data_IF_643786256251
#
_entry.id   IF_643786256251
#
_cell.length_a   1.000
_cell.length_b   1.000
_cell.length_c   1.000
_cell.angle_alpha   90.00
_cell.angle_beta   90.00
_cell.angle_gamma   90.00
#
_symmetry.space_group_name_H-M   'P 1'
#
loop_
_entity.id
_entity.type
_entity.pdbx_description
1 polymer ?
#
# COMPACT_ATOMS: atom_id res chain seq x y z
N UNK A 1 6.86 -8.09 21.29
CA UNK A 1 7.45 -7.07 20.79
C UNK A 1 6.81 -5.84 20.56
N UNK A 2 6.93 -5.12 20.22
CA UNK A 2 6.67 -3.46 20.16
C UNK A 2 5.99 -3.12 18.92
N UNK A 3 5.04 -2.78 19.00
CA UNK A 3 4.54 -2.41 17.19
C UNK A 3 5.85 -2.14 16.31
N UNK A 4 6.42 -1.09 16.79
CA UNK A 4 7.57 -0.61 16.15
C UNK A 4 8.64 -1.55 16.10
N UNK A 5 9.04 -2.48 16.26
CA UNK A 5 9.62 -3.57 15.90
C UNK A 5 9.11 -4.81 14.95
N UNK A 6 8.07 -5.00 15.11
CA UNK A 6 7.11 -5.56 14.14
C UNK A 6 6.71 -5.05 12.65
N UNK A 7 6.46 -3.84 13.26
CA UNK A 7 6.84 -2.65 11.87
C UNK A 7 7.83 -3.01 10.61
N UNK A 8 8.88 -2.60 11.35
CA UNK A 8 10.41 -2.42 10.98
C UNK A 8 10.97 -3.66 10.55
N UNK A 9 10.19 -4.98 10.91
CA UNK A 9 10.09 -6.28 10.11
C UNK A 9 9.45 -6.32 9.19
N UNK A 10 7.57 -5.85 9.19
CA UNK A 10 7.41 -5.76 8.15
C UNK A 10 7.71 -5.24 7.11
N UNK A 11 8.67 -4.23 7.15
CA UNK A 11 8.94 -3.06 5.78
C UNK A 11 10.25 -3.92 5.58
N UNK A 12 11.09 -4.41 5.92
CA UNK A 12 12.14 -5.52 5.72
C UNK A 12 11.82 -6.42 4.91
N UNK A 13 10.35 -7.01 4.69
CA UNK A 13 9.99 -8.11 3.96
C UNK A 13 8.71 -7.40 2.76
N UNK A 14 8.71 -6.42 3.30
CA UNK A 14 8.00 -5.53 1.73
C UNK A 14 8.59 -5.18 0.54
N UNK A 15 9.59 -4.36 1.52
CA UNK A 15 11.04 -3.94 0.32
C UNK A 15 11.62 -5.07 -0.07
N UNK A 16 11.65 -6.70 0.44
CA UNK A 16 12.12 -7.79 -0.39
C UNK A 16 11.32 -8.48 -1.22
N UNK A 17 10.20 -8.14 -0.69
CA UNK A 17 8.70 -8.48 -1.74
C UNK A 17 8.70 -7.82 -3.30
N UNK A 18 9.17 -6.55 -2.84
CA UNK A 18 8.81 -5.98 -3.89
C UNK A 18 10.20 -5.63 -5.26
N UNK A 19 11.15 -6.33 -5.06
CA UNK A 19 12.50 -6.85 -5.75
C UNK A 19 12.23 -8.00 -6.48
N UNK A 20 11.19 -8.48 -5.76
CA UNK A 20 10.70 -10.26 -6.75
C UNK A 20 9.81 -9.77 -7.95
N UNK A 21 9.24 -8.27 -7.38
CA UNK A 21 7.94 -8.16 -8.77
C UNK A 21 8.38 -7.93 -10.49
N UNK A 22 8.51 -8.77 -11.09
CA UNK A 22 8.91 -8.81 -12.31
C UNK A 22 8.05 -7.84 -13.21
N UNK A 23 8.80 -7.86 -14.93
CA UNK A 23 8.08 -6.59 -15.80
C UNK A 23 6.54 -7.30 -16.48
N UNK A 24 6.08 -8.27 -16.29
CA UNK A 24 4.54 -8.94 -16.38
C UNK A 24 4.06 -8.14 -15.50
N UNK A 25 4.15 -8.08 -13.99
CA UNK A 25 3.41 -7.87 -13.24
C UNK A 25 3.14 -6.68 -12.91
N UNK A 26 4.27 -5.32 -12.97
CA UNK A 26 4.40 -4.15 -12.73
C UNK A 26 3.84 -3.76 -14.57
N UNK A 27 3.70 -4.16 -15.86
CA UNK A 27 3.02 -3.61 -17.00
C UNK A 27 2.35 -4.64 -17.54
N UNK A 28 1.16 -5.48 -17.67
CA UNK A 28 0.54 -6.21 -18.22
C UNK A 28 -0.05 -6.09 -19.53
N UNK A 29 0.92 -6.98 -20.51
CA UNK A 29 1.05 -7.23 -21.63
C UNK A 29 -0.47 -7.46 -22.03
N UNK A 30 -1.34 -6.53 -22.99
CA UNK A 30 -3.12 -6.74 -23.31
C UNK A 30 -2.69 -6.92 -24.89
N UNK A 31 -3.62 -7.82 -25.39
CA UNK A 31 -4.10 -8.45 -26.88
C UNK A 31 -4.54 -7.29 -27.28
N UNK A 32 -3.88 -6.60 -28.53
CA UNK A 32 -4.22 -5.77 -29.60
C UNK A 32 -4.30 -4.15 -28.65
N UNK A 33 -3.55 -4.42 -27.24
CA UNK A 33 -2.93 -3.02 -27.20
C UNK A 33 -1.37 -2.97 -27.75
N UNK A 34 -1.03 -1.35 -27.90
CA UNK A 34 0.42 -1.08 -28.92
C UNK A 34 1.63 -1.44 -27.55
N UNK A 35 1.11 -0.89 -26.11
CA UNK A 35 1.52 -1.15 -25.10
C UNK A 35 1.42 -1.82 -24.11
N UNK A 36 2.35 -2.28 -23.11
CA UNK A 36 1.63 -3.06 -22.04
C UNK A 36 1.12 -1.60 -21.02
N UNK A 37 0.14 -2.40 -20.23
CA UNK A 37 -0.49 -1.32 -19.46
C UNK A 37 -0.16 -0.77 -17.78
N UNK A 38 -0.49 -0.43 -17.41
CA UNK A 38 -0.24 -0.51 -15.51
C UNK A 38 -1.85 -0.72 -15.31
N UNK A 39 -1.84 -2.22 -14.36
CA UNK A 39 -3.20 -2.74 -13.75
C UNK A 39 -2.69 -3.25 -12.46
N UNK A 40 -3.06 -2.54 -10.98
CA UNK A 40 -2.70 -2.25 -10.18
C UNK A 40 -3.68 -3.70 -9.49
N UNK A 41 -4.44 -4.27 -9.77
CA UNK A 41 -4.81 -5.28 -9.13
C UNK A 41 -3.35 -6.42 -9.88
N UNK A 42 -2.74 -6.65 -10.53
CA UNK A 42 -2.21 -7.32 -11.07
C UNK A 42 -0.84 -7.40 -10.62
N UNK A 43 -0.09 -5.92 -9.99
CA UNK A 43 0.77 -5.92 -9.29
C UNK A 43 0.25 -5.94 -8.03
N UNK A 44 -0.83 -5.85 -7.32
CA UNK A 44 -1.12 -6.29 -5.92
C UNK A 44 -1.06 -7.43 -5.82
N UNK A 45 -2.08 -8.52 -6.61
CA UNK A 45 -1.65 -9.64 -6.67
C UNK A 45 0.06 -10.37 -6.32
N UNK A 46 0.68 -10.29 -7.13
CA UNK A 46 2.05 -10.23 -7.26
C UNK A 46 2.59 -10.21 -5.29
N UNK A 47 2.81 -8.92 -5.66
CA UNK A 47 2.84 -8.22 -4.27
C UNK A 47 2.50 -8.96 -3.19
N UNK A 48 1.35 -9.16 -3.05
CA UNK A 48 0.54 -10.27 -2.12
C UNK A 48 1.60 -11.40 -2.03
N UNK A 49 1.37 -12.14 -3.15
CA UNK A 49 2.08 -13.50 -3.32
C UNK A 49 3.72 -13.85 -2.47
N UNK A 50 4.40 -12.75 -3.01
CA UNK A 50 5.84 -12.28 -2.75
C UNK A 50 5.75 -11.94 -1.11
N UNK A 51 4.91 -11.17 -0.90
CA UNK A 51 5.04 -10.41 0.63
C UNK A 51 4.43 -12.12 1.66
N UNK A 52 3.61 -12.82 1.09
CA UNK A 52 3.32 -13.57 1.66
C UNK A 52 4.25 -14.81 2.12
N UNK A 53 4.58 -15.05 1.33
CA UNK A 53 6.13 -16.34 1.42
C UNK A 53 6.73 -15.48 2.23
N UNK A 54 7.42 -14.83 2.34
CA UNK A 54 8.51 -13.91 2.86
C UNK A 54 8.20 -13.79 4.63
N UNK A 55 6.79 -13.15 4.48
CA UNK A 55 6.20 -12.89 6.11
C UNK A 55 6.26 -14.44 6.81
N UNK A 56 6.70 -15.42 5.95
CA UNK A 56 6.26 -16.67 6.34
C UNK A 56 4.68 -16.84 7.66
N UNK A 57 4.90 -17.98 8.13
CA UNK A 57 3.77 -18.45 9.67
C UNK A 57 4.11 -17.88 10.57
N UNK A 58 5.02 -17.90 10.95
CA UNK A 58 5.26 -17.24 12.48
C UNK A 58 5.10 -16.16 12.66
N UNK A 59 5.05 -15.16 11.38
CA UNK A 59 4.53 -13.43 11.67
C UNK A 59 3.17 -13.24 12.25
N UNK A 60 2.81 -12.98 13.46
CA UNK A 60 1.65 -12.54 14.34
C UNK A 60 0.71 -11.97 13.60
N UNK A 61 1.02 -11.21 12.60
CA UNK A 61 -0.07 -10.42 11.70
C UNK A 61 0.01 -11.37 10.72
N UNK A 62 -1.41 -11.19 10.31
CA UNK A 62 -1.66 -11.74 8.55
C UNK A 62 -2.11 -10.65 7.79
N UNK A 63 -1.74 -10.71 6.41
CA UNK A 63 -1.59 -10.00 4.83
C UNK A 63 -3.04 -10.53 4.56
N UNK A 64 -3.91 -9.43 4.48
CA UNK A 64 -5.36 -9.68 4.10
C UNK A 64 -5.40 -8.75 2.49
N UNK A 65 -5.81 -9.08 1.65
CA UNK A 65 -5.50 -7.97 0.43
C UNK A 65 -7.41 -7.65 0.03
N UNK A 66 -7.59 -6.83 0.08
CA UNK A 66 -8.91 -6.39 -0.35
C UNK A 66 -10.07 -6.88 0.30
N UNK A 67 -9.96 -6.45 2.25
CA UNK A 67 -10.64 -7.18 2.65
C UNK A 67 -11.97 -5.90 2.81
N UNK A 68 -13.26 -6.70 2.29
CA UNK A 68 -14.27 -5.74 2.62
C UNK A 68 -14.75 -5.16 3.99
N UNK A 69 -14.82 -4.14 4.33
CA UNK A 69 -15.56 -3.54 5.64
C UNK A 69 -16.84 -2.91 5.35
N UNK A 70 -17.23 -2.87 4.52
CA UNK A 70 -18.69 -2.62 4.77
C UNK A 70 -19.72 -3.37 5.55
N UNK A 71 -19.74 -4.52 5.76
CA UNK A 71 -20.27 -4.74 7.12
C UNK A 71 -19.80 -5.12 8.37
N UNK A 72 -18.85 -4.60 8.48
CA UNK A 72 -18.01 -4.29 9.24
C UNK A 72 -18.50 -3.83 10.86
N UNK A 73 -18.74 -4.17 12.24
CA UNK A 73 -18.94 -2.93 13.16
C UNK A 73 -18.85 -1.84 13.44
N UNK A 74 -17.69 -1.89 13.30
CA UNK A 74 -16.22 -0.81 13.42
C UNK A 74 -16.02 0.14 12.40
N UNK A 75 -16.13 -0.07 11.32
CA UNK A 75 -16.06 0.84 10.32
C UNK A 75 -16.82 0.82 8.99
N UNK A 76 -18.22 0.12 9.44
CA UNK A 76 -18.94 0.36 8.31
C UNK A 76 -18.97 1.39 7.72
N UNK A 77 -19.42 1.58 6.13
CA UNK A 77 -18.87 2.71 5.09
C UNK A 77 -17.47 2.78 5.26
N UNK A 78 -16.24 2.17 5.55
CA UNK A 78 -15.01 2.55 5.00
C UNK A 78 -14.71 1.93 3.94
N UNK A 79 -13.76 2.52 2.71
CA UNK A 79 -13.44 2.14 1.46
C UNK A 79 -12.46 1.21 1.87
N UNK A 80 -12.90 -0.16 0.64
CA UNK A 80 -11.95 -1.35 0.71
C UNK A 80 -10.45 -0.74 0.63
N UNK A 81 -9.18 -1.05 1.52
CA UNK A 81 -7.89 -1.03 0.83
C UNK A 81 -7.07 -1.92 0.12
N UNK A 82 -6.06 -1.66 -0.42
CA UNK A 82 -5.65 -2.62 -1.09
C UNK A 82 -5.00 -4.02 -0.02
N UNK A 83 -4.34 -3.49 0.65
CA UNK A 83 -4.48 -4.48 1.87
C UNK A 83 -4.07 -3.80 3.57
N UNK A 84 -4.45 -5.02 4.17
CA UNK A 84 -4.38 -5.04 5.09
C UNK A 84 -3.52 -5.73 6.33
N UNK A 85 -2.92 -5.57 6.73
CA UNK A 85 -1.43 -6.62 8.00
C UNK A 85 -2.39 -5.91 9.36
N UNK A 86 -3.11 -7.39 10.13
CA UNK A 86 -3.32 -7.22 11.31
C UNK A 86 -3.39 -8.45 12.09
N UNK A 87 -3.72 -8.14 13.39
CA UNK A 87 -4.17 -9.84 13.83
C UNK A 87 -5.89 -10.34 14.16
N UNK A 88 -6.17 -11.40 12.82
CA UNK A 88 -7.71 -11.50 12.92
C UNK A 88 -8.14 -11.58 14.66
N UNK A 89 -9.62 -11.57 14.21
CA UNK A 89 -10.48 -11.41 15.06
C UNK A 89 -10.70 -10.35 16.45
N UNK A 90 -9.13 -9.44 16.42
CA UNK A 90 -9.31 -8.30 17.41
C UNK A 90 -8.78 -7.22 16.55
N UNK A 91 -9.45 -5.81 17.55
CA UNK A 91 -8.73 -4.56 16.82
C UNK A 91 -7.75 -3.97 17.35
N UNK A 92 -7.38 -4.64 18.69
CA UNK A 92 -6.09 -4.09 19.39
C UNK A 92 -4.89 -4.35 18.65
N UNK A 93 -4.28 -4.97 17.60
CA UNK A 93 -3.11 -4.97 16.93
C UNK A 93 -3.75 -5.31 15.45
N UNK A 94 -3.84 -3.96 15.35
CA UNK A 94 -3.71 -3.15 13.59
C UNK A 94 -2.61 -2.79 12.95
N UNK A 95 -1.42 -3.52 12.12
CA UNK A 95 0.10 -3.24 12.51
C UNK A 95 0.03 -1.86 11.20
N UNK A 96 -0.52 -2.21 9.64
CA UNK A 96 -0.75 -1.51 8.17
C UNK A 96 -1.74 -1.56 7.58
N UNK A 97 -2.11 -0.78 7.04
CA UNK A 97 -3.00 -0.82 6.04
C UNK A 97 -2.36 -0.02 4.42
N UNK A 98 -2.43 -0.56 3.61
CA UNK A 98 -1.59 -0.12 2.21
C UNK A 98 -2.78 0.17 1.36
N UNK A 99 -2.55 1.26 0.84
CA UNK A 99 -3.02 1.36 -0.65
C UNK A 99 -1.77 1.55 -1.93
N UNK A 100 -2.30 1.01 -2.91
CA UNK A 100 -1.51 0.56 -4.14
C UNK A 100 -1.89 2.09 -5.30
N UNK A 101 -0.97 2.49 -5.84
CA UNK A 101 -1.43 3.43 -7.05
C UNK A 101 -0.21 3.08 -8.14
N UNK A 102 -0.73 2.75 -8.95
CA UNK A 102 0.04 3.00 -9.88
C UNK A 102 0.33 4.68 -10.78
N UNK A 103 2.00 4.63 -11.24
CA UNK A 103 2.16 5.93 -11.65
C UNK A 103 1.82 6.86 -13.26
N UNK A 104 0.36 6.31 -13.16
CA UNK A 104 -0.33 6.49 -14.42
C UNK A 104 -0.01 8.24 -14.18
N UNK A 105 -0.22 9.19 -15.22
CA UNK A 105 -0.29 10.36 -15.87
C UNK A 105 -2.24 10.75 -15.38
N UNK A 106 -2.91 9.49 -15.38
CA UNK A 106 -4.34 9.72 -15.87
C UNK A 106 -4.57 9.37 -14.36
N UNK A 107 -4.01 9.82 -13.22
CA UNK A 107 -4.33 9.40 -11.87
C UNK A 107 -4.62 10.97 -10.96
N UNK A 108 -6.20 11.24 -10.96
CA UNK A 108 -6.42 12.47 -10.56
C UNK A 108 -5.98 13.01 -8.97
N UNK A 109 -5.69 14.10 -8.88
CA UNK A 109 -5.10 14.57 -7.51
C UNK A 109 -6.65 14.11 -6.84
N UNK A 110 -7.90 14.34 -7.05
CA UNK A 110 -9.15 14.13 -6.41
C UNK A 110 -9.17 12.93 -6.05
N UNK A 111 -8.69 11.95 -6.52
CA UNK A 111 -8.54 10.33 -6.41
C UNK A 111 -7.58 10.09 -5.52
N UNK A 112 -6.15 10.45 -5.18
CA UNK A 112 -5.01 10.77 -4.32
C UNK A 112 -5.61 11.19 -2.70
N UNK A 113 -6.45 12.26 -3.04
CA UNK A 113 -7.00 13.09 -1.82
C UNK A 113 -8.17 12.14 -1.16
N UNK A 114 -8.93 11.49 -1.89
CA UNK A 114 -10.11 10.28 -1.72
C UNK A 114 -9.48 9.31 -0.72
N UNK A 115 -7.75 8.36 -1.52
CA UNK A 115 -7.50 7.42 -0.71
C UNK A 115 -6.69 8.19 0.51
N UNK A 116 -6.25 9.22 0.70
CA UNK A 116 -5.58 10.05 1.83
C UNK A 116 -6.23 10.01 2.94
N UNK A 117 -7.84 9.95 2.16
CA UNK A 117 -8.66 9.93 3.38
C UNK A 117 -9.24 8.86 4.11
N UNK A 118 -9.66 7.93 3.09
CA UNK A 118 -9.31 6.70 3.19
C UNK A 118 -8.25 5.88 4.69
N UNK A 119 -6.69 5.83 3.96
CA UNK A 119 -6.00 5.82 5.11
C UNK A 119 -5.63 6.20 6.75
N UNK A 120 -6.17 7.84 6.10
CA UNK A 120 -6.75 8.53 7.51
C UNK A 120 -7.77 7.98 8.29
N UNK A 121 -8.77 7.39 7.83
CA UNK A 121 -9.72 7.18 8.37
C UNK A 121 -9.56 5.12 8.93
N UNK A 122 -8.35 4.64 8.71
CA UNK A 122 -7.64 3.57 9.16
C UNK A 122 -6.85 3.79 10.43
N UNK A 123 -6.17 4.88 10.13
CA UNK A 123 -5.55 4.74 11.81
C UNK A 123 -6.48 6.08 12.48
N UNK A 124 -7.11 6.66 12.06
CA UNK A 124 -8.20 7.66 13.41
C UNK A 124 -9.33 6.75 13.53
N UNK A 125 -9.84 5.42 13.34
CA UNK A 125 -10.90 5.14 13.29
C UNK A 125 -10.44 3.62 13.77
N UNK A 126 -9.88 2.77 12.97
CA UNK A 126 -9.47 1.29 13.21
C UNK A 126 -7.99 1.47 13.91
N UNK A 127 -7.39 2.15 14.49
CA UNK A 127 -6.35 2.35 15.02
C UNK A 127 -4.96 1.85 14.49
N UNK A 128 -4.85 1.73 13.16
CA UNK A 128 -4.21 1.32 12.22
C UNK A 128 -2.85 1.77 13.25
N UNK A 129 -1.37 0.84 13.43
CA UNK A 129 0.18 1.62 13.76
C UNK A 129 0.49 2.84 12.64
N UNK A 130 0.41 2.07 11.14
CA UNK A 130 1.16 2.87 10.17
C UNK A 130 0.15 2.71 9.11
N UNK A 131 0.11 3.95 7.86
CA UNK A 131 -0.93 3.77 6.75
C UNK A 131 0.54 4.07 5.73
N UNK A 132 0.53 3.09 4.32
CA UNK A 132 1.38 3.13 3.55
C UNK A 132 0.70 3.46 2.13
N UNK A 133 0.92 4.71 1.19
CA UNK A 133 0.84 4.77 0.06
C UNK A 133 1.64 4.28 -0.49
N UNK A 134 1.99 2.92 -1.56
CA UNK A 134 2.69 3.00 -2.55
C UNK A 134 2.53 3.43 -4.11
N UNK A 135 3.25 3.70 -4.78
CA UNK A 135 3.04 4.29 -6.09
C UNK A 135 4.39 3.28 -6.83
N UNK A 136 3.77 2.46 -7.55
CA UNK A 136 4.87 1.92 -8.74
C UNK A 136 4.62 2.17 -10.23
N UNK A 137 5.76 2.12 -10.88
CA UNK A 137 5.54 2.97 -12.48
C UNK A 137 6.72 3.86 -12.55
N UNK A 138 7.06 4.01 -13.54
CA UNK A 138 8.43 4.81 -13.90
C UNK A 138 8.76 6.39 -13.21
N UNK A 139 10.09 6.15 -12.69
CA UNK A 139 10.68 7.90 -12.74
C UNK A 139 10.41 8.65 -13.23
N UNK A 140 9.63 8.76 -14.60
CA UNK A 140 9.13 9.69 -14.98
C UNK A 140 7.58 10.42 -14.74
N UNK A 141 7.27 9.91 -13.70
CA UNK A 141 5.83 10.32 -12.90
C UNK A 141 5.71 11.57 -11.98
N UNK A 142 5.13 12.10 -12.35
CA UNK A 142 4.87 13.58 -11.29
C UNK A 142 4.37 12.60 -10.24
N UNK A 143 3.44 11.63 -9.69
CA UNK A 143 2.73 11.77 -9.19
C UNK A 143 3.35 10.82 -7.74
N UNK A 144 4.30 10.42 -7.80
CA UNK A 144 4.99 10.41 -6.21
C UNK A 144 5.32 11.90 -6.00
N UNK A 145 5.56 12.78 -5.97
CA UNK A 145 5.97 14.21 -6.11
C UNK A 145 4.64 15.13 -5.50
N UNK A 146 3.41 14.62 -6.62
CA UNK A 146 2.01 15.11 -5.89
C UNK A 146 1.38 14.68 -4.72
N UNK A 147 1.49 13.31 -4.35
CA UNK A 147 1.16 12.71 -3.12
C UNK A 147 1.76 13.17 -2.60
N UNK A 148 3.35 12.95 -2.23
CA UNK A 148 4.05 13.59 -1.40
C UNK A 148 3.45 15.51 -0.69
N UNK A 149 3.41 16.02 -1.71
CA UNK A 149 2.49 16.97 -1.29
C UNK A 149 1.37 17.31 -0.67
N UNK A 150 0.52 16.28 -1.07
CA UNK A 150 -1.13 16.27 -0.69
C UNK A 150 -0.81 15.64 1.18
N UNK A 151 0.52 14.64 1.32
CA UNK A 151 0.86 13.95 2.44
C UNK A 151 1.05 14.98 3.47
N UNK A 152 2.18 16.17 3.10
CA UNK A 152 2.70 17.46 3.45
C UNK A 152 1.82 18.34 4.07
N UNK A 153 0.75 18.42 2.96
CA UNK A 153 -0.98 19.32 3.62
C UNK A 153 -1.30 18.76 4.38
N UNK A 154 -1.39 17.40 4.87
CA UNK A 154 -1.76 16.98 6.25
C UNK A 154 -1.84 18.00 7.58
N UNK A 155 -2.28 17.69 8.64
CA UNK A 155 -2.04 17.95 9.84
C UNK A 155 -0.65 17.00 10.57
N UNK A 156 0.31 17.48 10.64
CA UNK A 156 1.22 17.20 11.19
C UNK A 156 1.15 15.64 12.40
N UNK A 157 0.52 15.15 12.99
CA UNK A 157 -0.04 14.30 13.59
C UNK A 157 -0.79 12.91 12.68
N UNK A 158 -1.23 13.52 11.64
CA UNK A 158 -1.45 12.48 10.40
C UNK A 158 -0.33 11.78 9.31
N UNK A 159 0.38 13.43 9.24
CA UNK A 159 1.32 13.23 8.18
C UNK A 159 2.45 12.53 8.54
N UNK A 160 2.88 12.11 9.49
CA UNK A 160 3.91 11.25 9.95
C UNK A 160 3.92 9.72 10.25
N UNK A 161 2.20 8.74 10.15
CA UNK A 161 1.85 8.20 10.17
C UNK A 161 1.49 7.63 8.85
N UNK A 162 1.46 8.22 7.98
CA UNK A 162 1.58 7.68 6.68
C UNK A 162 2.71 7.65 5.80
N UNK A 163 3.69 6.74 5.34
CA UNK A 163 4.97 6.38 4.81
C UNK A 163 4.13 6.34 2.82
N UNK A 164 4.97 6.92 2.27
CA UNK A 164 4.92 6.70 1.14
C UNK A 164 6.48 6.26 0.13
N UNK A 165 6.03 5.05 -0.13
CA UNK A 165 6.65 4.45 -0.81
C UNK A 165 6.68 4.25 -2.79
N UNK A 166 7.76 4.21 -2.74
CA UNK A 166 7.92 4.22 -4.94
C UNK A 166 8.95 3.42 -5.01
N UNK A 167 8.00 2.05 -6.02
CA UNK A 167 8.68 1.06 -6.70
C UNK A 167 8.68 1.64 -8.09
N UNK A 168 10.01 2.13 -8.47
CA UNK A 168 10.02 2.75 -9.88
C UNK A 168 10.34 1.70 -11.16
N UNK A 169 11.21 0.49 -10.61
CA UNK A 169 11.04 -0.63 -11.61
C UNK A 169 11.19 -1.62 -11.44
N UNK A 170 10.61 -2.60 -12.32
CA UNK A 170 10.34 -4.40 -12.45
C UNK A 170 12.01 -4.88 -11.32
N UNK A 171 11.88 -6.13 -10.23
CA UNK A 171 13.03 -5.95 -9.87
C UNK A 171 13.90 -5.18 -9.19
N UNK A 172 13.56 -3.91 -8.84
CA UNK A 172 14.31 -2.91 -7.86
C UNK A 172 13.35 -2.86 -6.66
N UNK A 173 14.84 -2.19 -5.92
CA UNK A 173 14.22 -1.98 -4.69
C UNK A 173 13.25 -1.11 -4.34
N UNK A 174 12.02 -0.77 -3.87
CA UNK A 174 11.24 0.15 -3.29
C UNK A 174 11.42 1.05 -2.44
N UNK A 175 11.39 2.23 -2.54
CA UNK A 175 12.48 3.19 -1.89
C UNK A 175 11.32 4.62 -0.83
N UNK A 176 11.36 4.35 0.42
CA UNK A 176 10.39 4.68 1.19
C UNK A 176 11.31 6.84 0.87
N UNK A 177 10.15 7.26 0.52
CA UNK A 177 10.43 8.47 0.03
C UNK A 177 9.45 9.79 0.55
N UNK A 178 9.05 9.19 1.94
CA UNK A 178 8.29 10.15 2.86
C UNK A 178 7.60 9.04 4.25
#
# INVERSE_FOLDING_TARGET
MSDKADFDYFMSCLIKAGTKIDSHYFKLPVAGAEKPIFREQVYCYELYHQLRCILGDDFPYKLDGEVDKAAHPILKGAKKPDFIVHVPGTMDRNLVVIEVKSANEKTRINGIRADLQKLRSFLDTAKYYRAIMLVYGDSESSLPKRVRCEIDSLPREHAEHILLIWHKKPNAKPEVIK
#
